data_IF_641545335991
#
_entry.id   IF_641545335991
#
_cell.length_a   1.000
_cell.length_b   1.000
_cell.length_c   1.000
_cell.angle_alpha   90.00
_cell.angle_beta   90.00
_cell.angle_gamma   90.00
#
_symmetry.space_group_name_H-M   'P 1'
#
loop_
_entity.id
_entity.type
_entity.pdbx_description
1 polymer ?
#
# COMPACT_ATOMS: atom_id res chain seq x y z
N UNK A 1 74.54 -24.51 -32.56
CA UNK A 1 73.04 -24.90 -32.80
C UNK A 1 72.33 -25.84 -31.53
N UNK A 2 71.40 -25.86 -31.26
CA UNK A 2 70.94 -26.68 -29.82
C UNK A 2 70.02 -25.84 -29.19
N UNK A 3 68.77 -26.37 -29.74
CA UNK A 3 67.57 -25.18 -29.25
C UNK A 3 67.22 -26.28 -27.61
N UNK A 4 67.15 -24.83 -26.75
CA UNK A 4 66.71 -24.98 -25.50
C UNK A 4 64.86 -25.14 -25.56
N UNK A 5 64.61 -26.00 -24.64
CA UNK A 5 62.66 -25.65 -25.49
C UNK A 5 62.63 -25.25 -23.38
N UNK A 6 61.58 -24.29 -23.74
CA UNK A 6 61.19 -24.02 -23.19
C UNK A 6 59.69 -24.93 -22.72
N UNK A 7 59.59 -25.02 -20.83
CA UNK A 7 58.41 -25.64 -20.60
C UNK A 7 57.46 -24.79 -20.06
N UNK A 8 56.37 -24.40 -20.54
CA UNK A 8 55.06 -23.54 -20.27
C UNK A 8 54.70 -23.63 -18.96
N UNK A 9 54.71 -22.94 -17.95
CA UNK A 9 54.22 -23.02 -16.53
C UNK A 9 52.58 -22.85 -17.08
N UNK A 10 51.60 -24.12 -17.10
CA UNK A 10 50.48 -23.50 -17.07
C UNK A 10 49.79 -22.82 -15.94
N UNK A 11 49.26 -21.38 -15.90
CA UNK A 11 48.50 -20.96 -15.36
C UNK A 11 46.74 -21.16 -15.09
N UNK A 12 46.58 -22.22 -14.10
CA UNK A 12 45.90 -22.73 -13.81
C UNK A 12 45.14 -21.07 -13.32
N UNK A 13 43.76 -21.00 -14.11
CA UNK A 13 43.02 -20.07 -12.95
C UNK A 13 42.59 -20.48 -12.04
N UNK A 14 42.18 -19.56 -10.77
CA UNK A 14 41.52 -20.01 -9.60
C UNK A 14 40.00 -20.45 -10.18
N UNK A 15 39.42 -21.33 -9.40
CA UNK A 15 37.56 -22.39 -9.36
C UNK A 15 36.87 -20.99 -9.28
N UNK A 16 35.97 -20.61 -10.34
CA UNK A 16 35.01 -19.67 -9.96
C UNK A 16 34.33 -19.93 -8.99
N UNK A 17 33.53 -19.10 -8.21
CA UNK A 17 33.14 -19.52 -6.81
C UNK A 17 31.14 -19.98 -7.05
N UNK A 18 31.32 -20.80 -6.61
CA UNK A 18 29.47 -21.26 -7.16
C UNK A 18 28.69 -20.43 -7.05
N UNK A 19 27.78 -20.60 -7.94
CA UNK A 19 26.62 -19.92 -8.58
C UNK A 19 25.81 -19.64 -7.22
N UNK A 20 25.31 -18.90 -6.72
CA UNK A 20 24.86 -18.30 -5.64
C UNK A 20 23.31 -19.23 -5.62
N UNK A 21 22.97 -20.13 -4.23
CA UNK A 21 22.22 -20.53 -4.10
C UNK A 21 20.76 -20.02 -5.03
N UNK A 22 19.56 -20.98 -5.54
CA UNK A 22 18.28 -20.18 -6.25
C UNK A 22 17.49 -19.75 -4.90
N UNK A 23 16.95 -18.10 -4.96
CA UNK A 23 15.94 -18.21 -4.59
C UNK A 23 15.20 -19.43 -3.57
N UNK A 24 14.84 -19.38 -2.30
CA UNK A 24 13.65 -20.34 -1.93
C UNK A 24 12.64 -20.51 -2.50
N UNK A 25 12.26 -21.39 -3.43
CA UNK A 25 11.28 -22.27 -3.90
C UNK A 25 10.17 -22.12 -3.17
N UNK A 26 10.95 -22.19 -1.94
CA UNK A 26 9.84 -22.78 -0.69
C UNK A 26 9.52 -21.73 0.42
N UNK A 27 8.55 -21.42 0.67
CA UNK A 27 8.42 -20.22 1.81
C UNK A 27 8.88 -20.76 3.18
N UNK A 28 9.39 -20.37 3.68
CA UNK A 28 10.00 -21.31 5.13
C UNK A 28 8.87 -20.44 6.33
N UNK A 29 7.70 -21.56 6.50
CA UNK A 29 6.80 -21.21 7.10
C UNK A 29 7.75 -21.24 8.42
N UNK A 30 8.25 -20.26 9.04
CA UNK A 30 9.07 -20.09 10.31
C UNK A 30 7.95 -20.09 11.19
N UNK A 31 6.40 -21.72 11.59
CA UNK A 31 6.18 -21.63 12.88
C UNK A 31 6.68 -22.04 14.24
N UNK A 32 5.98 -20.86 15.06
CA UNK A 32 5.25 -21.23 16.55
C UNK A 32 6.96 -21.90 17.10
N UNK A 33 7.69 -21.11 17.98
CA UNK A 33 8.39 -21.76 18.86
C UNK A 33 9.07 -20.70 19.84
N UNK A 34 7.68 -20.36 20.78
CA UNK A 34 8.09 -20.33 22.24
C UNK A 34 9.13 -18.77 22.64
N UNK A 35 8.87 -17.83 23.48
CA UNK A 35 9.47 -16.88 23.65
C UNK A 35 10.39 -16.07 22.79
N UNK A 36 10.06 -14.84 23.21
CA UNK A 36 11.20 -13.65 22.50
C UNK A 36 11.00 -13.13 21.59
N UNK A 37 10.13 -13.31 20.34
CA UNK A 37 10.09 -12.70 18.82
C UNK A 37 8.87 -13.05 17.98
N UNK A 38 7.86 -11.50 18.67
CA UNK A 38 7.29 -11.12 17.29
C UNK A 38 7.26 -11.35 15.94
N UNK A 39 5.79 -12.25 16.07
CA UNK A 39 5.30 -12.07 14.81
C UNK A 39 3.54 -12.29 14.49
N UNK A 40 3.14 -11.20 13.89
CA UNK A 40 1.64 -11.20 13.67
C UNK A 40 0.61 -11.70 12.50
N UNK A 41 2.09 -11.71 11.82
CA UNK A 41 1.46 -12.30 10.12
C UNK A 41 1.34 -13.66 9.55
N UNK A 42 -0.20 -13.99 9.35
CA UNK A 42 -1.10 -15.67 9.62
C UNK A 42 -0.36 -15.86 8.21
N UNK A 43 -0.96 -16.89 7.76
CA UNK A 43 0.19 -17.77 6.69
C UNK A 43 -1.37 -16.91 5.38
N UNK A 44 -2.17 -16.34 5.66
CA UNK A 44 -3.31 -15.96 4.76
C UNK A 44 -2.63 -14.33 4.29
N UNK A 45 -2.09 -13.56 5.62
CA UNK A 45 -1.30 -11.86 5.23
C UNK A 45 -0.15 -12.51 4.09
N UNK A 46 0.41 -13.32 4.62
CA UNK A 46 2.00 -13.98 3.67
C UNK A 46 1.49 -14.53 2.31
N UNK A 47 0.18 -14.58 2.01
CA UNK A 47 0.05 -15.67 0.95
C UNK A 47 -0.41 -14.74 0.19
N UNK A 48 -1.29 -13.21 0.88
CA UNK A 48 -2.10 -12.65 0.06
C UNK A 48 -0.66 -11.57 -0.31
N UNK A 49 0.89 -11.22 0.48
CA UNK A 49 1.35 -10.08 0.29
C UNK A 49 1.94 -10.67 -0.85
N UNK A 50 2.39 -12.30 -1.20
CA UNK A 50 2.80 -12.89 -2.46
C UNK A 50 1.84 -13.05 -3.49
N UNK A 51 0.94 -12.56 -3.62
CA UNK A 51 -0.01 -12.45 -5.09
C UNK A 51 -0.82 -13.85 -5.28
N UNK A 52 -0.57 -15.07 -3.60
CA UNK A 52 -1.08 -16.50 -3.84
C UNK A 52 -2.10 -16.18 -4.21
N UNK A 53 -3.19 -16.19 -5.27
CA UNK A 53 -4.51 -15.95 -4.62
C UNK A 53 -5.70 -17.20 -4.91
N UNK A 54 -4.85 -18.25 -5.74
CA UNK A 54 -5.63 -19.59 -5.22
C UNK A 54 -5.58 -20.23 -3.83
N UNK A 55 -3.90 -19.98 -2.81
CA UNK A 55 -3.90 -20.31 -1.50
C UNK A 55 -4.87 -19.67 -1.03
N UNK A 56 -4.97 -18.41 -1.08
CA UNK A 56 -5.65 -17.41 0.46
C UNK A 56 -7.42 -17.77 -0.35
N UNK A 57 -7.59 -18.00 -1.72
CA UNK A 57 -9.06 -18.62 -1.83
C UNK A 57 -9.33 -19.80 -0.95
N UNK A 58 -8.25 -20.60 -0.69
CA UNK A 58 -8.54 -21.98 -0.48
C UNK A 58 -8.56 -21.88 1.14
N UNK A 59 -7.65 -20.67 1.68
CA UNK A 59 -7.81 -20.70 2.83
C UNK A 59 -9.03 -20.02 3.88
N UNK A 60 -9.37 -18.96 2.67
CA UNK A 60 -10.86 -18.62 3.00
C UNK A 60 -12.28 -19.49 2.90
N UNK A 61 -11.82 -20.63 1.95
CA UNK A 61 -12.71 -21.34 2.32
C UNK A 61 -12.48 -22.63 3.52
N UNK A 62 -11.55 -22.58 3.60
CA UNK A 62 -11.30 -23.57 4.75
C UNK A 62 -11.67 -22.20 6.47
N UNK A 63 -11.45 -21.62 6.30
CA UNK A 63 -12.00 -20.15 7.37
C UNK A 63 -12.32 -19.32 7.17
N UNK A 64 -13.54 -19.13 6.80
CA UNK A 64 -13.95 -17.40 6.15
C UNK A 64 -13.61 -16.42 7.14
N UNK A 65 -13.48 -16.50 8.78
CA UNK A 65 -12.91 -15.49 9.77
C UNK A 65 -11.92 -15.09 9.23
N UNK A 66 -11.03 -15.74 8.41
CA UNK A 66 -9.66 -15.39 7.69
C UNK A 66 -9.53 -13.98 7.13
N UNK A 67 -11.04 -14.15 6.43
CA UNK A 67 -11.14 -12.47 5.54
C UNK A 67 -11.05 -11.41 6.38
N UNK A 68 -11.57 -11.20 7.85
CA UNK A 68 -11.56 -10.30 8.77
C UNK A 68 -9.74 -9.80 9.35
N UNK A 69 -9.02 -10.87 9.18
CA UNK A 69 -7.76 -10.84 9.36
C UNK A 69 -6.99 -10.11 7.91
N UNK A 70 -7.47 -10.76 7.03
CA UNK A 70 -7.10 -9.81 5.79
C UNK A 70 -7.25 -8.94 5.40
N UNK A 71 -8.35 -8.34 6.22
CA UNK A 71 -8.99 -6.47 5.38
C UNK A 71 -8.77 -6.11 6.73
N UNK A 72 -8.04 -6.21 8.13
CA UNK A 72 -8.51 -5.73 9.25
C UNK A 72 -7.07 -3.90 8.86
N UNK A 73 -7.76 -2.96 8.91
CA UNK A 73 -6.59 -1.72 8.64
C UNK A 73 -5.47 -1.75 9.53
N UNK A 74 -5.49 -1.77 11.16
CA UNK A 74 -4.75 -2.25 12.05
C UNK A 74 -3.75 -3.01 11.86
N UNK A 75 -4.22 -4.17 11.38
CA UNK A 75 -3.56 -5.19 10.95
C UNK A 75 -2.40 -5.29 10.14
N UNK A 76 -2.95 -4.55 8.78
CA UNK A 76 -1.92 -4.43 7.58
C UNK A 76 -1.19 -3.13 7.99
N UNK A 77 -1.25 -2.20 8.82
CA UNK A 77 -0.66 -1.09 9.13
C UNK A 77 1.09 -1.42 9.90
N UNK A 78 0.78 -2.62 10.75
CA UNK A 78 1.55 -3.81 11.92
C UNK A 78 2.89 -4.31 10.45
N UNK A 79 1.59 -4.52 9.67
CA UNK A 79 2.42 -5.64 8.85
C UNK A 79 3.49 -4.75 7.72
N UNK A 80 3.22 -3.69 7.80
CA UNK A 80 3.86 -2.48 6.62
C UNK A 80 4.81 -2.11 7.20
N UNK A 81 4.75 -2.06 8.58
CA UNK A 81 5.72 -1.74 9.35
C UNK A 81 7.40 -2.45 9.65
N UNK A 82 7.03 -3.73 9.14
CA UNK A 82 7.67 -5.15 9.18
C UNK A 82 8.19 -5.32 7.30
N UNK A 83 7.57 -4.77 6.62
CA UNK A 83 7.47 -5.70 5.05
C UNK A 83 8.39 -3.94 4.63
N UNK A 84 7.72 -2.85 4.99
CA UNK A 84 9.08 -1.47 4.60
C UNK A 84 10.35 -1.08 5.13
N UNK A 85 10.64 -2.45 6.13
CA UNK A 85 12.09 -2.54 6.73
C UNK A 85 12.88 -3.50 5.81
N UNK A 86 11.84 -4.36 5.40
CA UNK A 86 12.87 -5.36 4.81
C UNK A 86 12.97 -5.41 3.19
N UNK A 87 13.92 -5.61 2.04
CA UNK A 87 13.81 -5.51 0.59
C UNK A 87 13.13 -6.58 0.39
N UNK A 88 13.17 -7.99 0.70
CA UNK A 88 11.88 -9.10 0.28
C UNK A 88 10.46 -8.46 0.63
N UNK A 89 9.73 -7.91 0.51
CA UNK A 89 8.52 -7.62 0.44
C UNK A 89 8.61 -6.35 0.12
N UNK A 90 8.90 -5.42 -0.85
CA UNK A 90 8.90 -4.73 -1.22
C UNK A 90 7.72 -4.93 -2.73
N UNK A 91 7.53 -6.14 -3.34
CA UNK A 91 6.30 -6.55 -4.01
C UNK A 91 4.99 -6.86 -3.01
N UNK A 92 5.22 -7.02 -1.74
CA UNK A 92 3.85 -7.22 -1.18
C UNK A 92 2.84 -6.29 -1.09
N UNK A 93 2.65 -4.82 -1.23
CA UNK A 93 1.26 -4.07 -1.81
C UNK A 93 0.86 -4.56 -2.75
N UNK A 94 1.89 -4.82 -4.07
CA UNK A 94 1.25 -5.48 -5.54
C UNK A 94 0.69 -6.64 -5.37
N UNK A 95 1.15 -7.65 -4.44
CA UNK A 95 0.46 -9.17 -4.54
C UNK A 95 -0.89 -8.83 -3.80
N UNK A 96 -0.98 -8.01 -2.56
CA UNK A 96 -2.21 -7.90 -1.89
C UNK A 96 -3.50 -7.34 -3.10
N UNK A 97 -3.32 -6.35 -3.91
CA UNK A 97 -3.73 -5.42 -4.68
C UNK A 97 -4.32 -6.57 -6.03
N UNK A 98 -3.43 -7.97 -6.16
CA UNK A 98 -3.54 -9.15 -7.27
C UNK A 98 -4.77 -9.51 -6.70
N UNK A 99 -4.63 -10.27 -5.19
CA UNK A 99 -5.44 -10.69 -4.89
C UNK A 99 -6.57 -10.15 -4.35
N UNK A 100 -6.46 -8.87 -4.01
CA UNK A 100 -7.78 -8.11 -4.02
C UNK A 100 -9.00 -7.98 -4.98
N UNK A 101 -7.85 -7.83 -6.12
CA UNK A 101 -8.28 -7.90 -7.47
C UNK A 101 -9.37 -9.25 -7.91
N UNK A 102 -8.56 -10.41 -7.33
CA UNK A 102 -9.13 -11.83 -8.14
C UNK A 102 -10.64 -11.78 -6.78
N UNK A 103 -10.28 -12.09 -6.03
CA UNK A 103 -11.53 -12.25 -4.71
C UNK A 103 -13.00 -11.02 -5.31
N UNK A 104 -12.37 -9.96 -5.60
CA UNK A 104 -13.78 -8.81 -6.28
C UNK A 104 -13.88 -9.87 -7.66
N UNK A 105 -13.51 -10.20 -8.59
CA UNK A 105 -13.60 -10.89 -10.12
C UNK A 105 -14.66 -12.02 -9.19
N UNK A 106 -14.02 -12.95 -8.60
CA UNK A 106 -14.81 -14.25 -8.19
C UNK A 106 -15.65 -13.93 -7.84
N UNK A 107 -16.29 -12.57 -6.50
CA UNK A 107 -17.43 -12.52 -6.07
C UNK A 107 -18.59 -11.98 -6.62
N UNK A 108 -17.95 -11.59 -7.51
CA UNK A 108 -19.05 -10.75 -8.85
C UNK A 108 -19.97 -11.62 -9.66
N UNK A 109 -19.04 -12.75 -10.61
CA UNK A 109 -18.93 -14.09 -11.33
C UNK A 109 -19.79 -14.29 -10.68
N UNK A 110 -19.82 -15.27 -9.41
CA UNK A 110 -20.28 -16.50 -8.91
C UNK A 110 -21.78 -15.85 -7.99
N UNK A 111 -21.57 -15.04 -7.59
CA UNK A 111 -23.16 -14.49 -6.48
C UNK A 111 -23.55 -13.54 -6.72
N UNK A 112 -23.16 -12.56 -7.55
CA UNK A 112 -24.15 -10.86 -7.99
C UNK A 112 -23.49 -10.20 -6.77
N UNK A 113 -22.96 -10.73 -5.61
CA UNK A 113 -22.89 -9.67 -4.78
C UNK A 113 -21.21 -9.60 -4.29
N UNK A 114 -21.38 -7.72 -4.66
CA UNK A 114 -19.73 -7.44 -4.62
C UNK A 114 -19.31 -7.25 -3.68
N UNK A 115 -18.01 -7.44 -3.76
CA UNK A 115 -17.37 -7.51 -2.08
C UNK A 115 -17.56 -5.92 -1.60
N UNK A 116 -17.53 -5.15 -2.76
CA UNK A 116 -17.73 -3.53 -1.58
C UNK A 116 -19.22 -3.28 -1.43
N UNK A 117 -20.42 -4.49 -2.07
CA UNK A 117 -21.54 -3.77 -1.46
C UNK A 117 -21.33 -4.95 0.24
N UNK A 118 -20.35 -5.22 0.13
CA UNK A 118 -20.42 -6.51 1.82
C UNK A 118 -19.63 -5.71 2.57
N UNK A 119 -19.09 -4.48 2.70
CA UNK A 119 -18.58 -3.69 3.30
C UNK A 119 -16.80 -3.30 2.93
N UNK A 120 -16.35 -4.00 2.30
CA UNK A 120 -15.06 -4.39 1.89
C UNK A 120 -14.82 -3.60 1.11
N UNK A 121 -15.15 -2.47 0.30
CA UNK A 121 -14.52 -1.60 -0.46
C UNK A 121 -13.43 -0.75 0.20
N UNK A 122 -13.37 -0.31 0.86
CA UNK A 122 -12.64 0.59 1.71
C UNK A 122 -11.42 -0.11 1.68
N UNK A 123 -11.06 -1.68 1.86
CA UNK A 123 -9.72 -2.63 2.05
C UNK A 123 -9.51 -2.78 0.75
N UNK A 124 -10.36 -2.72 -0.26
CA UNK A 124 -10.09 -2.94 -2.20
C UNK A 124 -9.46 -1.42 -2.68
N UNK A 125 -9.53 -0.53 -1.77
CA UNK A 125 -9.28 1.10 -2.99
C UNK A 125 -7.95 1.11 -1.54
N UNK A 126 -7.54 0.64 -0.12
CA UNK A 126 -6.60 0.95 0.36
C UNK A 126 -5.02 0.22 -0.72
N UNK A 127 -6.18 -0.75 -0.46
CA UNK A 127 -4.73 -1.76 -1.22
C UNK A 127 -4.06 -1.83 -2.70
N UNK A 128 -5.13 -1.08 -3.74
CA UNK A 128 -4.72 -0.62 -4.98
C UNK A 128 -3.99 0.36 -4.73
N UNK A 129 -4.40 1.49 -3.81
CA UNK A 129 -3.79 2.99 -3.35
C UNK A 129 -2.13 2.56 -2.90
N UNK A 130 -2.20 1.51 -2.45
CA UNK A 130 -0.43 1.12 -1.87
C UNK A 130 -0.29 0.44 -2.67
N UNK A 131 -0.24 -0.17 -3.69
CA UNK A 131 0.23 -0.87 -4.90
C UNK A 131 0.42 0.06 -5.89
N UNK A 132 -0.36 1.60 -5.64
CA UNK A 132 -0.09 2.32 -7.14
C UNK A 132 -0.49 1.92 -8.42
N UNK A 133 -1.65 0.91 -8.11
CA UNK A 133 -2.37 0.35 -8.95
C UNK A 133 -4.03 1.26 -9.74
N UNK A 134 -3.46 2.49 -10.18
CA UNK A 134 -4.46 3.25 -10.41
C UNK A 134 -5.57 3.02 -11.84
N UNK A 135 -5.39 1.90 -12.36
CA UNK A 135 -6.87 1.24 -12.95
C UNK A 135 -7.86 0.49 -11.97
N UNK A 136 -6.99 -0.42 -11.07
CA UNK A 136 -7.73 -0.88 -9.95
C UNK A 136 -8.59 0.40 -9.33
N UNK A 137 -8.46 1.29 -9.12
CA UNK A 137 -8.87 2.65 -8.30
C UNK A 137 -9.66 3.26 -9.60
N UNK A 138 -9.62 3.31 -10.31
CA UNK A 138 -10.67 3.86 -11.38
C UNK A 138 -11.52 3.11 -11.54
N UNK A 139 -11.36 1.58 -11.39
CA UNK A 139 -12.79 0.59 -11.77
C UNK A 139 -13.64 0.59 -10.32
N UNK A 140 -12.92 1.05 -9.14
CA UNK A 140 -13.59 1.17 -8.14
C UNK A 140 -14.50 2.29 -8.08
N UNK A 141 -13.64 3.39 -8.83
CA UNK A 141 -14.08 4.48 -7.64
C UNK A 141 -15.57 5.04 -9.03
N UNK A 142 -15.55 4.35 -10.45
CA UNK A 142 -16.07 4.05 -11.39
C UNK A 142 -17.58 3.60 -11.53
N UNK A 143 -17.92 2.37 -10.09
CA UNK A 143 -18.55 1.86 -9.81
C UNK A 143 -18.90 2.36 -8.73
N UNK A 144 -18.45 2.94 -7.25
CA UNK A 144 -19.02 3.93 -6.08
C UNK A 144 -17.97 4.85 -6.04
N UNK A 145 -17.94 6.00 -6.78
CA UNK A 145 -17.15 7.01 -6.55
C UNK A 145 -17.14 8.05 -4.47
N UNK A 146 -18.18 7.36 -3.66
CA UNK A 146 -18.35 7.89 -2.76
C UNK A 146 -17.02 7.11 -1.71
N UNK A 147 -16.60 5.87 -2.36
CA UNK A 147 -15.36 5.21 -1.61
C UNK A 147 -14.69 5.80 -1.48
N UNK A 148 -14.01 7.04 -1.89
CA UNK A 148 -12.87 7.73 -1.64
C UNK A 148 -13.00 7.82 -0.35
N UNK A 149 -14.41 8.25 0.28
CA UNK A 149 -13.98 8.93 1.74
C UNK A 149 -13.79 7.25 2.91
N UNK A 150 -13.95 6.61 2.21
CA UNK A 150 -13.37 5.36 3.41
C UNK A 150 -14.84 4.35 3.52
N UNK A 151 -14.69 3.32 4.07
CA UNK A 151 -15.90 2.47 4.62
C UNK A 151 -15.26 1.62 6.12
N UNK A 152 -15.81 1.47 6.61
CA UNK A 152 -15.48 0.45 7.54
C UNK A 152 -14.39 1.25 8.70
N UNK A 153 -13.00 0.46 8.72
CA UNK A 153 -11.65 0.87 9.51
C UNK A 153 -11.51 1.79 8.67
N UNK A 154 -11.70 2.28 7.82
CA UNK A 154 -10.51 2.93 6.22
C UNK A 154 -11.48 3.98 6.47
N UNK A 155 -10.79 5.34 6.22
CA UNK A 155 -11.13 6.74 6.14
C UNK A 155 -10.19 7.40 4.82
N UNK A 156 -10.69 8.37 4.33
CA UNK A 156 -9.84 9.25 3.19
C UNK A 156 -8.08 9.59 3.61
N UNK A 157 -7.76 10.07 5.02
CA UNK A 157 -6.39 9.82 5.50
C UNK A 157 -5.89 8.51 4.97
N UNK A 158 -6.41 7.67 4.99
CA UNK A 158 -5.72 6.03 5.29
C UNK A 158 -5.88 6.00 3.63
N UNK A 159 -6.56 6.04 2.21
CA UNK A 159 -6.56 5.93 1.19
C UNK A 159 -5.23 7.02 0.60
N UNK A 160 -5.16 8.66 1.06
CA UNK A 160 -3.92 9.36 0.72
C UNK A 160 -2.82 8.67 1.61
N UNK A 161 -2.42 8.45 2.52
CA UNK A 161 -1.60 7.50 3.24
C UNK A 161 -1.07 7.10 2.47
N UNK A 162 -2.08 5.48 1.91
CA UNK A 162 -1.34 4.74 0.88
C UNK A 162 -0.81 4.96 -0.06
N UNK A 163 -1.46 6.14 -0.71
CA UNK A 163 -1.32 6.46 -2.25
C UNK A 163 -0.16 7.06 -2.10
N UNK A 164 0.58 7.97 -1.14
CA UNK A 164 1.42 8.60 -1.15
C UNK A 164 2.78 7.78 -0.38
N UNK A 165 2.61 6.50 0.55
CA UNK A 165 3.42 5.55 0.64
C UNK A 165 3.74 4.92 -0.82
N UNK A 166 2.96 4.36 -1.81
CA UNK A 166 3.15 3.58 -3.11
C UNK A 166 4.21 4.47 -4.06
N UNK A 167 4.80 5.81 -3.32
CA UNK A 167 5.05 6.92 -3.96
C UNK A 167 5.03 7.27 -5.68
N UNK A 168 3.49 6.84 -6.30
CA UNK A 168 3.10 6.78 -7.29
C UNK A 168 2.35 8.49 -7.14
N UNK A 169 2.87 9.24 -7.72
CA UNK A 169 2.14 10.72 -7.57
C UNK A 169 1.13 10.91 -8.04
N UNK A 170 0.59 10.05 -9.44
CA UNK A 170 -0.37 9.86 -10.10
C UNK A 170 -1.75 9.33 -9.32
N UNK A 171 -1.77 8.39 -8.93
CA UNK A 171 -2.38 7.80 -7.81
C UNK A 171 -3.16 8.63 -6.95
N UNK A 172 -1.91 9.18 -6.24
CA UNK A 172 -2.48 10.20 -5.19
C UNK A 172 -3.16 11.59 -5.75
N UNK A 173 -2.75 12.07 -6.67
CA UNK A 173 -3.60 12.58 -7.43
C UNK A 173 -4.82 12.43 -7.54
N UNK A 174 -5.22 11.25 -8.35
CA UNK A 174 -6.60 10.69 -8.52
C UNK A 174 -7.11 10.35 -7.62
N UNK A 175 -6.67 9.75 -6.22
CA UNK A 175 -7.29 9.70 -4.86
C UNK A 175 -7.95 11.85 -4.46
N UNK A 176 -7.25 12.33 -4.27
CA UNK A 176 -7.50 13.43 -4.10
C UNK A 176 -8.22 14.35 -5.24
N UNK A 177 -8.33 14.39 -5.92
CA UNK A 177 -9.11 14.79 -7.22
C UNK A 177 -10.55 14.22 -7.01
N UNK A 178 -10.85 12.75 -7.14
CA UNK A 178 -11.79 12.22 -6.49
C UNK A 178 -12.84 12.73 -5.34
N UNK A 179 -11.76 12.95 -4.12
CA UNK A 179 -11.98 13.38 -2.85
C UNK A 179 -12.40 14.72 -2.96
N UNK A 180 -12.43 16.07 -3.56
CA UNK A 180 -12.10 16.95 -3.82
C UNK A 180 -13.87 17.66 -4.76
N UNK A 181 -13.78 16.09 -6.25
CA UNK A 181 -14.79 16.26 -7.15
C UNK A 181 -16.49 15.66 -6.66
N UNK A 182 -16.06 15.08 -5.43
CA UNK A 182 -17.44 14.25 -5.34
C UNK A 182 -17.95 14.59 -4.11
N UNK A 183 -17.98 15.64 -3.24
CA UNK A 183 -18.43 16.45 -2.60
C UNK A 183 -19.20 17.59 -2.53
N UNK A 184 -18.62 18.60 -4.55
CA UNK A 184 -20.20 18.98 -4.75
C UNK A 184 -21.24 17.87 -5.17
N UNK A 185 -21.11 17.13 -5.58
CA UNK A 185 -22.22 16.20 -5.71
C UNK A 185 -23.18 15.72 -4.60
N UNK A 186 -22.63 15.70 -3.11
CA UNK A 186 -22.76 15.32 -1.99
C UNK A 186 -23.37 16.54 -1.39
N UNK A 187 -23.41 17.46 -1.83
CA UNK A 187 -23.37 19.22 -1.16
C UNK A 187 -24.22 19.92 -2.23
N UNK A 188 -24.98 19.63 -3.40
CA UNK A 188 -26.02 20.33 -3.90
C UNK A 188 -27.33 20.95 -2.62
N UNK A 189 -26.97 22.13 -2.51
CA UNK A 189 -27.17 22.92 -1.32
C UNK A 189 -26.81 23.77 -0.31
N UNK A 190 -25.41 22.92 -0.27
CA UNK A 190 -24.77 23.96 1.20
C UNK A 190 -24.17 24.90 0.53
N UNK A 191 -23.75 26.27 1.10
CA UNK A 191 -23.10 27.66 0.44
C UNK A 191 -21.61 27.56 0.42
N UNK A 192 -21.66 28.17 -0.60
CA UNK A 192 -19.73 28.24 -1.17
C UNK A 192 -19.13 28.11 0.19
N UNK A 193 -19.27 28.45 1.73
CA UNK A 193 -18.73 28.37 2.57
C UNK A 193 -18.13 26.85 3.16
N UNK A 194 -19.10 26.42 3.16
CA UNK A 194 -19.33 24.79 4.03
C UNK A 194 -18.15 24.24 3.17
N UNK A 195 -18.65 24.21 1.29
CA UNK A 195 -17.30 23.62 0.52
C UNK A 195 -15.81 23.69 0.67
N UNK A 196 -15.51 25.24 0.94
CA UNK A 196 -14.23 26.00 0.79
C UNK A 196 -13.79 25.29 2.33
N UNK A 197 -14.30 25.23 3.68
CA UNK A 197 -14.34 24.45 4.82
C UNK A 197 -13.42 23.34 4.50
N UNK A 198 -14.72 22.38 4.07
CA UNK A 198 -14.42 20.49 3.69
C UNK A 198 -13.22 20.59 2.47
N UNK A 199 -12.55 21.36 1.71
CA UNK A 199 -11.83 21.65 0.78
C UNK A 199 -10.83 21.74 1.78
N UNK A 200 -10.60 22.66 2.28
CA UNK A 200 -9.55 22.98 3.31
C UNK A 200 -8.93 21.56 4.40
N UNK A 201 -10.17 21.17 4.96
CA UNK A 201 -9.92 20.00 5.61
C UNK A 201 -9.52 18.40 4.84
N UNK A 202 -10.17 18.41 3.75
CA UNK A 202 -9.44 17.58 3.07
C UNK A 202 -7.81 17.48 2.09
N UNK A 203 -7.47 18.81 2.50
CA UNK A 203 -6.09 19.57 1.71
C UNK A 203 -5.06 18.94 2.69
N UNK A 204 -5.95 20.10 4.16
CA UNK A 204 -4.75 19.29 5.51
C UNK A 204 -4.22 17.93 6.10
N UNK A 205 -5.71 17.28 5.19
CA UNK A 205 -5.39 15.78 5.16
C UNK A 205 -4.17 15.33 4.63
N UNK A 206 -4.68 15.56 3.22
CA UNK A 206 -3.63 15.12 2.01
C UNK A 206 -2.04 15.78 2.13
N UNK A 207 -1.57 16.72 2.57
CA UNK A 207 -0.46 17.31 2.60
C UNK A 207 0.07 16.51 4.14
N UNK A 208 -0.58 16.44 5.21
CA UNK A 208 -0.39 15.45 6.30
C UNK A 208 0.07 13.66 6.11
N UNK A 209 -0.76 13.34 5.18
CA UNK A 209 -0.43 11.86 4.41
C UNK A 209 0.40 11.77 3.54
N UNK A 210 0.65 13.14 2.61
CA UNK A 210 1.91 12.97 1.64
C UNK A 210 3.22 13.10 3.00
N UNK A 211 3.37 13.81 3.74
CA UNK A 211 4.40 14.20 4.46
C UNK A 211 4.62 12.90 5.63
N UNK A 212 3.57 11.93 6.25
CA UNK A 212 3.74 11.03 6.45
C UNK A 212 4.22 9.52 5.82
N UNK A 213 3.68 9.62 4.29
CA UNK A 213 4.14 8.72 3.45
C UNK A 213 5.75 8.62 2.93
N UNK A 214 5.78 10.10 2.76
CA UNK A 214 7.47 10.28 2.46
C UNK A 214 7.04 10.44 0.91
N UNK A 215 6.38 11.39 0.14
CA UNK A 215 6.00 10.97 -1.07
C UNK A 215 6.13 12.67 -1.10
N UNK A 216 7.80 13.36 -1.37
CA UNK A 216 8.33 14.08 -1.43
C UNK A 216 7.88 15.41 -2.76
N UNK A 217 7.14 14.57 -4.15
CA UNK A 217 6.91 15.36 -4.90
C UNK A 217 5.82 16.02 -4.94
N UNK A 218 4.40 15.02 -4.18
CA UNK A 218 3.40 15.37 -4.08
C UNK A 218 3.56 16.44 -2.68
N UNK A 219 4.19 16.23 -1.44
CA UNK A 219 4.33 17.50 -0.74
C UNK A 219 4.72 18.65 -1.42
N UNK A 220 5.61 18.99 -2.34
CA UNK A 220 6.43 19.89 -2.68
C UNK A 220 5.42 20.53 -3.55
N UNK A 221 4.32 19.87 -4.43
CA UNK A 221 3.39 20.42 -5.12
C UNK A 221 2.36 20.98 -4.33
N UNK A 222 1.62 19.88 -3.31
CA UNK A 222 1.03 20.42 -2.22
C UNK A 222 1.14 21.66 -1.54
N UNK A 223 1.90 22.20 -1.20
CA UNK A 223 2.83 23.39 -0.76
C UNK A 223 2.97 24.14 -1.69
N UNK A 224 3.37 23.98 -3.05
CA UNK A 224 3.86 25.43 -3.78
C UNK A 224 2.99 26.29 -3.88
N UNK A 225 1.53 26.31 -3.58
CA UNK A 225 0.84 27.45 -3.23
C UNK A 225 0.31 27.55 -2.30
N UNK A 226 1.42 27.18 -1.32
CA UNK A 226 0.86 27.91 0.17
C UNK A 226 1.74 28.69 0.87
N UNK A 227 0.90 29.97 0.90
CA UNK A 227 1.78 31.06 1.92
C UNK A 227 2.17 30.27 3.57
N UNK A 228 1.23 29.85 3.99
CA UNK A 228 1.77 29.27 5.00
C UNK A 228 1.70 28.10 5.82
N UNK A 229 2.83 27.31 5.56
CA UNK A 229 2.41 26.06 6.48
C UNK A 229 1.85 25.58 7.47
N UNK A 230 1.87 26.65 8.58
CA UNK A 230 1.09 26.05 9.54
C UNK A 230 -0.32 26.48 9.74
N UNK A 231 -0.71 27.12 8.38
CA UNK A 231 -1.92 26.68 7.67
C UNK A 231 -3.11 25.38 7.79
N UNK A 232 -1.82 24.13 7.94
CA UNK A 232 -2.21 23.06 7.66
C UNK A 232 -1.79 21.76 9.18
N UNK A 233 -2.22 22.63 10.06
CA UNK A 233 -2.65 22.20 11.33
C UNK A 233 -3.57 20.91 11.26
N UNK A 234 -3.53 19.64 11.86
CA UNK A 234 -4.53 18.53 12.14
C UNK A 234 -5.33 19.07 13.14
N UNK A 235 -6.31 18.49 13.51
CA UNK A 235 -7.29 18.78 14.69
C UNK A 235 -6.61 17.95 15.55
N UNK A 236 -5.70 17.74 16.00
CA UNK A 236 -4.71 17.50 17.31
C UNK A 236 -4.13 18.71 17.00
N UNK A 237 -3.90 20.09 16.43
CA UNK A 237 -2.89 20.82 15.82
C UNK A 237 -1.63 20.16 15.87
N UNK A 238 -1.01 19.05 15.48
CA UNK A 238 -0.08 18.69 14.47
C UNK A 238 0.21 19.47 13.07
N UNK A 239 1.62 19.40 12.59
CA UNK A 239 1.92 20.27 12.46
C UNK A 239 2.40 19.15 10.94
N UNK A 240 2.65 19.31 9.73
CA UNK A 240 3.44 18.56 9.02
C UNK A 240 4.56 17.65 9.26
N UNK A 241 5.25 18.57 10.05
CA UNK A 241 6.93 18.13 10.55
C UNK A 241 6.11 17.06 11.26
N UNK A 242 5.57 17.26 12.42
CA UNK A 242 4.96 15.82 13.17
C UNK A 242 4.50 14.66 12.45
N UNK A 243 3.64 14.90 11.35
CA UNK A 243 3.76 13.40 10.53
C UNK A 243 5.19 12.97 9.64
N UNK A 244 5.72 14.05 9.32
CA UNK A 244 7.08 13.26 8.88
C UNK A 244 7.77 12.26 9.47
N UNK A 245 7.95 13.39 10.85
CA UNK A 245 9.07 12.52 11.92
C UNK A 245 8.13 11.30 12.64
N UNK A 246 7.00 10.98 12.95
CA UNK A 246 6.64 10.23 13.32
C UNK A 246 6.49 8.67 12.04
N UNK A 247 6.82 8.88 11.32
CA UNK A 247 7.67 8.27 9.96
C UNK A 247 8.71 8.04 9.94
N UNK A 248 9.64 8.92 10.49
CA UNK A 248 11.27 8.84 10.26
C UNK A 248 11.38 9.40 8.56
N UNK A 249 10.90 10.36 7.88
CA UNK A 249 10.76 11.21 6.52
C UNK A 249 11.95 11.90 6.35
N UNK A 250 13.16 11.90 6.64
CA UNK A 250 14.31 13.14 6.63
C UNK A 250 14.58 13.33 5.24
N UNK A 251 13.67 13.23 4.16
CA UNK A 251 13.82 14.12 2.72
C UNK A 251 12.79 15.17 3.00
#
# INVERSE_FOLDING_TARGET
>A
MGIQAGAAADSAAPPEPPPPPPAPLYFPLRWESTGDQWWYATPVDLAAANGHYELVRALLVADSNLLIKLTSLRRIRRLETVWDDHPDFLHAPRGRAAVARGLLHDCETRNGNSLIRAGYGGWLLYTAAAAGDGEFIQDLLRREPFLVFGEGEYGVTDMLYAAARSKNSEVFRLLLDAALTVVPMRSHGRGAEVEEVFRMEVMSRAVHAAARGGNWEVLRELLLHCGDVLAWRDIQGSTVLHAAAGRGRVE
#
